data_IF_676378818451
#
_entry.id   IF_676378818451
#
_cell.length_a   1.000
_cell.length_b   1.000
_cell.length_c   1.000
_cell.angle_alpha   90.00
_cell.angle_beta   90.00
_cell.angle_gamma   90.00
#
_symmetry.space_group_name_H-M   'P 1'
#
loop_
_entity.id
_entity.type
_entity.pdbx_description
1 polymer ?
#
# COMPACT_ATOMS: atom_id res chain seq x y z
N UNK A 1 15.07 3.50 8.81
CA UNK A 1 13.76 2.98 8.61
C UNK A 1 13.79 1.71 8.07
N UNK A 2 14.25 1.24 7.44
CA UNK A 2 14.38 0.14 7.05
C UNK A 2 14.75 -1.52 7.82
N UNK A 3 15.39 -1.13 9.05
CA UNK A 3 15.12 -2.23 9.98
C UNK A 3 14.59 -2.05 10.46
N UNK A 4 14.08 -0.75 11.41
CA UNK A 4 12.77 -0.40 12.07
C UNK A 4 11.60 -0.78 11.98
N UNK A 5 11.28 -0.38 10.44
CA UNK A 5 9.72 -0.52 9.92
C UNK A 5 9.61 -2.03 9.28
N UNK A 6 10.95 -2.62 8.83
CA UNK A 6 10.89 -3.90 7.79
C UNK A 6 10.79 -5.18 8.21
N UNK A 7 12.04 -4.97 9.10
CA UNK A 7 12.77 -5.68 9.88
C UNK A 7 11.98 -5.87 11.68
N UNK A 8 12.17 -5.28 11.86
CA UNK A 8 11.68 -5.52 13.34
C UNK A 8 9.74 -5.42 13.30
N UNK A 9 9.81 -4.55 12.40
CA UNK A 9 7.89 -4.08 12.20
C UNK A 9 7.23 -5.65 11.93
N UNK A 10 7.93 -6.32 10.63
CA UNK A 10 7.46 -7.03 9.73
C UNK A 10 7.80 -8.53 10.55
N UNK A 11 8.83 -8.82 12.07
CA UNK A 11 8.96 -9.72 12.42
C UNK A 11 8.56 -10.07 13.50
N UNK A 12 7.68 -8.95 14.36
CA UNK A 12 7.18 -9.09 15.60
C UNK A 12 5.52 -10.38 15.38
N UNK A 13 4.92 -10.39 14.46
CA UNK A 13 3.87 -11.66 14.88
C UNK A 13 4.76 -12.95 14.46
N UNK A 14 5.74 -13.37 14.12
CA UNK A 14 6.82 -14.16 14.54
C UNK A 14 7.88 -14.49 15.55
N UNK A 15 7.69 -13.47 15.93
CA UNK A 15 8.55 -13.73 17.36
C UNK A 15 7.45 -13.65 18.67
N UNK A 16 6.30 -12.99 18.62
CA UNK A 16 4.84 -13.20 19.40
C UNK A 16 4.59 -14.12 19.33
N UNK A 17 4.56 -15.03 18.10
CA UNK A 17 4.00 -16.83 18.59
C UNK A 17 4.01 -17.73 19.70
N UNK A 18 3.31 -18.25 20.26
CA UNK A 18 3.89 -19.12 21.20
C UNK A 18 4.22 -20.39 20.87
N UNK A 19 3.93 -20.81 19.55
CA UNK A 19 4.85 -21.76 18.88
C UNK A 19 6.04 -21.48 18.07
N UNK A 20 6.80 -22.85 19.22
CA UNK A 20 8.40 -22.89 18.82
C UNK A 20 7.95 -23.38 17.05
N UNK A 21 8.18 -22.48 16.08
CA UNK A 21 8.73 -22.16 14.73
C UNK A 21 10.27 -22.71 14.38
N UNK A 22 10.69 -22.77 13.23
CA UNK A 22 11.58 -22.78 12.40
C UNK A 22 11.63 -21.19 12.48
N UNK A 23 11.04 -20.36 11.64
CA UNK A 23 10.62 -19.02 11.54
C UNK A 23 10.75 -18.62 12.74
N UNK A 24 10.54 -18.74 13.78
CA UNK A 24 10.27 -17.73 14.89
C UNK A 24 12.41 -18.21 15.18
N UNK A 25 12.86 -18.89 15.42
CA UNK A 25 14.00 -19.53 15.50
C UNK A 25 15.11 -18.10 14.68
N UNK A 26 14.60 -18.84 13.42
CA UNK A 26 15.79 -17.86 12.77
C UNK A 26 15.21 -16.09 12.92
N UNK A 27 14.18 -16.16 12.86
CA UNK A 27 14.20 -14.40 13.13
C UNK A 27 14.73 -14.27 14.48
N UNK A 28 14.73 -14.77 15.36
CA UNK A 28 15.48 -14.52 17.18
C UNK A 28 17.12 -14.80 16.85
N UNK A 29 17.51 -15.54 15.89
CA UNK A 29 18.83 -15.81 15.70
C UNK A 29 19.53 -14.21 14.85
N UNK A 30 18.50 -13.82 13.68
CA UNK A 30 18.87 -13.01 12.89
C UNK A 30 18.72 -11.70 13.46
N UNK A 31 17.87 -11.26 13.65
CA UNK A 31 17.77 -9.87 14.45
C UNK A 31 18.84 -9.53 15.17
N UNK A 32 19.69 -10.22 16.40
CA UNK A 32 20.62 -9.49 17.05
C UNK A 32 21.48 -9.55 16.42
N UNK A 33 21.98 -10.54 15.42
CA UNK A 33 23.07 -10.09 14.82
C UNK A 33 23.21 -9.24 14.06
N UNK A 34 21.97 -8.88 13.19
CA UNK A 34 21.89 -7.06 12.82
C UNK A 34 21.79 -5.70 13.73
N UNK A 35 21.52 -6.12 14.92
CA UNK A 35 21.58 -5.24 15.98
C UNK A 35 23.13 -5.22 16.32
N UNK A 36 23.65 -5.96 16.24
CA UNK A 36 25.01 -6.24 16.61
C UNK A 36 26.10 -5.63 15.93
N UNK A 37 25.92 -5.65 14.49
CA UNK A 37 26.78 -4.81 13.57
C UNK A 37 26.16 -4.00 13.24
N UNK A 38 24.98 -3.32 13.16
CA UNK A 38 23.98 -1.94 13.95
C UNK A 38 24.88 -1.12 15.20
N UNK A 39 25.35 -1.64 16.06
CA UNK A 39 26.36 -1.20 17.10
C UNK A 39 27.63 -0.76 16.83
N UNK A 40 28.67 -1.99 16.35
CA UNK A 40 29.54 -1.86 15.77
C UNK A 40 29.84 -0.54 14.83
N UNK A 41 28.87 -0.32 13.88
CA UNK A 41 29.26 1.02 12.87
C UNK A 41 28.23 2.12 13.49
N UNK A 42 27.58 1.79 14.04
CA UNK A 42 27.30 3.11 14.80
C UNK A 42 28.05 3.70 16.64
N UNK A 43 29.21 2.74 16.67
CA UNK A 43 30.20 3.16 17.89
C UNK A 43 30.76 4.60 17.62
N UNK A 44 31.36 4.72 16.44
CA UNK A 44 31.81 5.90 16.45
C UNK A 44 30.92 7.13 16.59
N UNK A 45 29.77 7.16 16.51
CA UNK A 45 28.80 8.43 16.21
C UNK A 45 28.23 7.81 17.47
N UNK A 46 27.61 7.06 18.39
CA UNK A 46 26.70 7.31 19.24
C UNK A 46 27.35 6.33 20.03
N UNK A 47 28.61 6.40 20.77
CA UNK A 47 29.88 5.23 21.81
C UNK A 47 28.07 4.64 22.81
N UNK A 48 28.36 5.47 23.85
CA UNK A 48 27.58 5.10 24.67
C UNK A 48 26.05 3.92 25.08
N UNK A 49 25.18 4.58 23.88
CA UNK A 49 24.22 3.88 23.66
C UNK A 49 24.70 2.43 22.95
N UNK A 50 25.46 2.35 21.75
CA UNK A 50 25.94 1.47 21.00
C UNK A 50 27.24 0.29 21.76
N UNK A 51 27.48 0.90 22.59
CA UNK A 51 28.17 0.20 23.76
C UNK A 51 26.94 -0.85 24.78
N UNK A 52 26.69 -0.03 25.14
CA UNK A 52 25.25 -0.56 26.16
C UNK A 52 24.37 -1.57 25.44
N UNK A 53 24.04 -1.19 23.94
CA UNK A 53 22.90 -2.72 23.55
C UNK A 53 24.07 -3.51 23.26
N UNK A 54 25.30 -3.43 23.09
CA UNK A 54 26.65 -4.78 22.07
C UNK A 54 26.78 -5.41 23.59
N UNK A 55 26.92 -4.45 24.78
CA UNK A 55 26.72 -5.37 25.69
C UNK A 55 25.75 -6.30 26.41
N UNK A 56 24.73 -5.67 25.71
CA UNK A 56 23.13 -6.56 26.53
C UNK A 56 23.84 -7.87 25.76
N UNK A 57 23.77 -7.84 24.26
CA UNK A 57 23.42 -9.26 23.39
C UNK A 57 24.88 -9.54 23.26
N UNK A 58 25.96 -9.46 23.61
CA UNK A 58 27.62 -10.49 23.78
C UNK A 58 28.39 -10.31 25.01
N UNK A 59 27.93 -9.95 26.32
CA UNK A 59 28.39 -9.35 26.92
C UNK A 59 29.83 -8.64 26.98
N UNK A 60 30.06 -8.32 25.90
CA UNK A 60 31.74 -7.38 25.59
C UNK A 60 31.20 -6.22 25.50
N UNK A 61 32.06 -5.02 25.37
CA UNK A 61 32.17 -4.04 25.02
C UNK A 61 32.24 -3.56 23.44
N UNK A 62 31.63 -2.85 23.02
CA UNK A 62 31.21 -2.39 21.02
C UNK A 62 32.92 -1.91 20.83
N UNK A 63 33.59 -1.57 21.95
CA UNK A 63 34.77 -0.80 21.46
C UNK A 63 35.79 -1.63 21.73
N UNK A 64 35.94 -2.57 22.34
CA UNK A 64 37.11 -4.13 21.86
C UNK A 64 36.46 -5.06 20.33
N UNK A 65 35.33 -4.62 19.96
CA UNK A 65 34.78 -5.74 18.76
C UNK A 65 35.26 -4.58 17.35
N UNK A 66 35.73 -5.87 16.94
CA UNK A 66 36.64 -5.72 15.34
C UNK A 66 35.50 -4.65 14.33
N UNK A 67 36.28 -4.10 13.21
CA UNK A 67 34.85 -3.49 12.65
C UNK A 67 34.21 -4.67 11.77
N UNK A 68 32.85 -4.47 11.39
CA UNK A 68 32.08 -5.55 11.14
C UNK A 68 32.36 -5.91 9.43
N UNK A 69 32.83 -7.23 8.91
CA UNK A 69 33.32 -7.29 7.21
C UNK A 69 31.73 -7.44 6.83
N UNK A 70 32.05 -6.70 5.37
CA UNK A 70 30.91 -7.18 4.44
C UNK A 70 30.36 -8.23 4.16
N UNK A 71 29.16 -8.03 4.06
CA UNK A 71 28.23 -9.24 3.73
C UNK A 71 28.24 -9.68 2.07
N UNK A 72 28.49 -10.16 1.81
CA UNK A 72 27.67 -10.46 0.32
C UNK A 72 26.47 -10.20 0.16
N UNK A 73 26.66 -9.47 -0.88
CA UNK A 73 25.31 -9.04 -1.07
C UNK A 73 24.35 -9.56 -2.87
N UNK A 74 23.41 -9.46 -2.25
CA UNK A 74 22.59 -9.94 -3.64
C UNK A 74 21.76 -8.36 -4.21
N UNK A 75 22.30 -8.39 -5.78
CA UNK A 75 21.65 -6.76 -5.85
C UNK A 75 20.28 -6.99 -6.96
N UNK A 76 19.34 -8.30 -7.25
CA UNK A 76 18.44 -8.82 -7.59
C UNK A 76 17.59 -8.63 -6.79
N UNK A 77 17.64 -9.15 -5.38
CA UNK A 77 17.28 -9.23 -4.30
C UNK A 77 16.81 -7.64 -3.58
N UNK A 78 17.87 -6.94 -3.40
CA UNK A 78 17.53 -5.19 -3.09
C UNK A 78 17.10 -4.50 -3.60
N UNK A 79 16.82 -4.90 -5.50
CA UNK A 79 16.17 -4.46 -6.26
C UNK A 79 14.86 -4.65 -6.14
N UNK A 80 14.34 -5.78 -6.53
CA UNK A 80 13.02 -6.58 -6.08
C UNK A 80 12.54 -5.90 -4.63
N UNK A 81 13.15 -6.09 -3.55
CA UNK A 81 12.87 -5.41 -2.28
C UNK A 81 12.45 -3.38 -1.57
N UNK A 82 13.43 -3.21 -2.63
CA UNK A 82 13.23 -1.51 -3.60
C UNK A 82 11.96 -1.43 -3.64
N UNK A 83 11.64 -2.19 -4.70
CA UNK A 83 10.49 -2.27 -5.60
C UNK A 83 9.29 -2.00 -4.86
N UNK A 84 9.20 -3.51 -3.91
CA UNK A 84 8.20 -3.78 -2.93
C UNK A 84 8.11 -2.54 -1.78
N UNK A 85 9.26 -2.06 -1.21
CA UNK A 85 8.73 -0.76 -0.30
C UNK A 85 8.51 0.48 -0.97
N UNK A 86 8.70 0.89 -2.34
CA UNK A 86 8.25 1.87 -3.31
C UNK A 86 6.69 1.40 -3.24
N UNK A 87 6.23 0.23 -3.72
CA UNK A 87 4.63 -0.15 -4.10
C UNK A 87 4.00 0.23 -2.91
N UNK A 88 4.41 -0.55 -1.52
CA UNK A 88 3.64 -0.47 -0.32
C UNK A 88 3.49 1.31 0.33
N UNK A 89 4.43 2.26 0.04
CA UNK A 89 4.61 3.54 0.07
C UNK A 89 3.23 4.23 -0.82
N UNK A 90 3.49 3.97 -2.17
CA UNK A 90 2.56 4.12 -3.20
C UNK A 90 0.85 3.65 -2.38
N UNK A 91 1.57 1.96 -2.15
CA UNK A 91 -0.39 2.14 -1.45
C UNK A 91 -0.51 3.21 -0.02
N UNK A 92 0.29 3.19 0.57
CA UNK A 92 -0.04 4.26 1.81
C UNK A 92 -0.41 5.34 1.41
N UNK A 93 0.12 6.28 0.37
CA UNK A 93 -0.35 7.49 -0.35
C UNK A 93 -1.40 6.99 -1.24
N UNK A 94 -2.32 6.54 -1.71
CA UNK A 94 -3.27 6.05 -2.30
C UNK A 94 -4.37 5.58 -1.54
N UNK A 95 -4.43 5.65 -0.42
CA UNK A 95 -5.11 5.32 0.87
C UNK A 95 -5.22 6.74 1.32
N UNK A 96 -4.37 7.42 1.66
CA UNK A 96 -4.52 8.31 2.49
C UNK A 96 -5.28 9.63 1.22
N UNK A 97 -4.99 9.72 -0.03
CA UNK A 97 -5.23 10.48 -0.98
C UNK A 97 -6.89 9.74 -1.55
N UNK A 98 -7.54 9.08 -1.16
CA UNK A 98 -8.63 8.40 -1.26
C UNK A 98 -9.45 8.38 0.14
N UNK A 99 -8.96 9.10 1.48
CA UNK A 99 -9.73 8.57 2.56
C UNK A 99 -9.83 7.65 3.27
N UNK A 100 -8.89 6.53 2.86
CA UNK A 100 -9.04 4.98 3.15
C UNK A 100 -8.44 4.90 4.64
N UNK A 101 -8.95 4.46 5.30
CA UNK A 101 -8.20 4.46 6.53
C UNK A 101 -7.39 2.79 6.72
N UNK A 102 -6.03 2.88 6.94
CA UNK A 102 -5.17 1.58 6.53
C UNK A 102 -5.43 1.03 6.82
N UNK A 103 -6.18 0.43 8.16
CA UNK A 103 -6.79 -0.78 8.90
C UNK A 103 -8.08 -1.12 8.49
N UNK A 104 -8.81 -0.48 7.34
CA UNK A 104 -9.75 -1.24 6.30
C UNK A 104 -9.02 -2.21 5.52
N UNK A 105 -9.40 -3.36 5.35
CA UNK A 105 -8.56 -4.04 4.54
C UNK A 105 -8.92 -3.29 3.00
N UNK A 106 -8.79 -3.73 1.58
CA UNK A 106 -9.16 -3.76 0.51
C UNK A 106 -9.15 -5.53 -0.20
N UNK A 107 -10.20 -5.34 -0.85
CA UNK A 107 -10.50 -6.77 -1.06
C UNK A 107 -9.48 -7.09 -2.30
N UNK A 108 -8.82 -6.36 -3.02
CA UNK A 108 -7.77 -7.02 -4.11
C UNK A 108 -7.19 -5.57 -4.29
N UNK A 109 -5.69 -5.77 -4.95
CA UNK A 109 -4.45 -4.59 -5.36
C UNK A 109 -4.43 -5.44 -6.68
N UNK A 110 -3.44 -4.80 -7.62
CA UNK A 110 -3.01 -4.78 -8.75
C UNK A 110 -2.09 -4.49 -8.52
N UNK A 111 -0.74 -5.15 -9.07
CA UNK A 111 0.47 -4.72 -9.87
C UNK A 111 0.39 -4.54 -11.36
N UNK A 112 0.82 -3.53 -11.82
CA UNK A 112 0.38 -3.31 -13.49
C UNK A 112 2.03 -2.86 -13.91
N UNK A 113 2.47 -4.11 -14.51
CA UNK A 113 3.74 -3.79 -15.37
C UNK A 113 4.69 -4.38 -14.15
N UNK A 114 5.96 -4.20 -14.52
CA UNK A 114 7.73 -4.38 -13.32
C UNK A 114 7.78 -5.93 -13.71
N UNK A 115 8.99 -6.54 -12.75
CA UNK A 115 9.72 -7.30 -12.50
C UNK A 115 8.48 -8.57 -11.89
N UNK A 116 8.98 -9.66 -12.57
CA UNK A 116 8.15 -10.57 -11.15
C UNK A 116 8.89 -10.22 -9.92
N UNK A 117 7.74 -10.40 -8.76
CA UNK A 117 8.11 -10.51 -7.31
C UNK A 117 7.39 -10.94 -6.55
N UNK A 118 7.16 -12.43 -7.10
CA UNK A 118 6.15 -13.23 -6.99
C UNK A 118 6.25 -14.05 -5.02
N UNK A 119 7.57 -14.14 -4.88
CA UNK A 119 8.04 -14.19 -3.55
C UNK A 119 7.91 -13.13 -2.34
N UNK A 120 7.34 -12.06 -3.16
CA UNK A 120 6.91 -10.98 -1.76
C UNK A 120 5.56 -11.27 -1.94
N UNK A 121 5.23 -11.35 -2.41
CA UNK A 121 3.56 -11.34 -2.72
C UNK A 121 2.96 -11.51 -1.36
N UNK A 122 2.68 -11.96 -0.81
CA UNK A 122 2.08 -12.12 0.74
C UNK A 122 2.37 -10.86 1.80
N UNK A 123 3.91 -10.84 1.50
CA UNK A 123 4.62 -9.32 2.21
C UNK A 123 4.07 -8.36 1.95
N UNK A 124 3.95 -8.20 0.74
CA UNK A 124 3.11 -6.92 0.00
C UNK A 124 1.72 -7.30 0.24
N UNK A 125 0.87 -7.67 0.36
CA UNK A 125 -0.44 -7.97 0.51
C UNK A 125 -0.87 -7.70 2.20
N UNK A 126 0.10 -7.98 3.18
CA UNK A 126 0.39 -7.58 4.48
C UNK A 126 0.64 -6.11 4.40
N UNK A 127 1.46 -5.48 3.79
CA UNK A 127 2.02 -3.89 4.32
C UNK A 127 0.76 -3.45 3.39
N UNK A 128 0.33 -3.72 2.20
CA UNK A 128 -1.30 -2.96 1.79
C UNK A 128 -2.43 -3.29 1.92
N UNK A 129 -2.21 -4.23 3.05
CA UNK A 129 -3.63 -4.89 3.66
C UNK A 129 -4.77 -4.65 2.65
N UNK A 130 -4.26 -6.02 2.06
CA UNK A 130 -5.05 -6.37 1.08
C UNK A 130 -5.87 -8.02 0.81
N UNK A 131 -6.75 -8.32 0.54
CA UNK A 131 -7.18 -9.82 0.79
C UNK A 131 -7.10 -10.53 -0.41
N UNK A 132 -6.28 -9.86 -1.63
CA UNK A 132 -6.00 -10.74 -3.22
C UNK A 132 -4.91 -9.54 -3.03
N UNK A 133 -3.57 -9.55 -3.77
CA UNK A 133 -2.56 -9.06 -4.89
C UNK A 133 -2.27 -9.95 -5.61
N UNK A 134 -2.53 -9.52 -7.45
CA UNK A 134 -2.52 -10.06 -8.16
C UNK A 134 -1.64 -9.21 -9.49
N UNK A 135 -0.82 -10.51 -10.53
CA UNK A 135 -0.09 -8.96 -11.74
C UNK A 135 -0.66 -9.35 -12.55
N UNK A 136 -1.09 -7.65 -13.07
CA UNK A 136 -1.94 -7.70 -14.26
C UNK A 136 -0.77 -7.46 -15.65
N UNK A 137 -1.12 -7.48 -16.73
CA UNK A 137 -0.12 -6.83 -17.58
C UNK A 137 0.01 -5.50 -18.43
N UNK A 138 -1.68 -5.13 -17.66
CA UNK A 138 -1.91 -3.34 -18.57
C UNK A 138 -2.94 -2.72 -17.59
N UNK A 139 -2.94 -1.69 -17.64
CA UNK A 139 -4.00 -0.41 -16.78
C UNK A 139 -5.14 -0.51 -17.23
N UNK A 140 -5.52 -1.03 -18.80
CA UNK A 140 -6.87 -0.81 -19.38
C UNK A 140 -8.33 -0.92 -18.56
N UNK A 141 -7.84 -1.98 -17.67
CA UNK A 141 -8.91 -2.79 -16.97
C UNK A 141 -9.16 -1.98 -16.00
N UNK A 142 -8.76 -1.09 -15.55
CA UNK A 142 -8.75 -0.10 -14.14
C UNK A 142 -9.34 1.23 -14.46
N UNK A 143 -8.56 1.59 -16.09
CA UNK A 143 -9.18 2.93 -16.73
C UNK A 143 -9.92 3.48 -17.04
N UNK A 144 -10.80 4.27 -17.60
CA UNK A 144 -11.61 4.92 -18.62
C UNK A 144 -11.16 6.25 -19.40
N UNK A 145 -11.34 6.10 -20.58
CA UNK A 145 -11.63 7.37 -21.49
C UNK A 145 -12.39 8.35 -20.70
N UNK A 146 -11.93 9.29 -20.06
CA UNK A 146 -12.90 10.70 -20.30
C UNK A 146 -12.20 11.80 -21.63
N UNK A 147 -13.73 12.03 -22.20
CA UNK A 147 -13.49 13.35 -23.26
C UNK A 147 -13.47 14.42 -22.56
N UNK A 148 -12.89 15.69 -22.36
CA UNK A 148 -13.44 17.10 -21.68
C UNK A 148 -12.87 17.92 -22.99
N UNK A 149 -14.24 18.89 -23.22
CA UNK A 149 -13.87 19.95 -24.09
C UNK A 149 -13.01 20.54 -23.82
N UNK A 150 -11.75 20.96 -24.83
CA UNK A 150 -11.42 22.52 -24.77
C UNK A 150 -11.77 23.50 -24.82
N UNK A 151 -12.34 24.41 -23.64
CA UNK A 151 -13.12 25.45 -23.87
C UNK A 151 -12.61 26.32 -24.94
N UNK A 152 -10.76 26.67 -24.80
CA UNK A 152 -10.14 27.43 -25.60
C UNK A 152 -10.24 27.39 -27.42
N UNK A 153 -10.20 26.39 -27.59
CA UNK A 153 -10.52 26.20 -29.41
C UNK A 153 -11.75 25.83 -29.54
N UNK A 154 -12.60 25.17 -28.75
CA UNK A 154 -14.23 24.56 -28.98
C UNK A 154 -14.99 26.18 -28.89
N UNK A 155 -14.65 26.75 -27.72
CA UNK A 155 -15.83 27.88 -27.84
C UNK A 155 -15.52 28.90 -29.24
N UNK A 156 -14.52 28.75 -29.93
CA UNK A 156 -14.05 29.90 -30.73
C UNK A 156 -14.80 28.96 -32.33
N UNK A 157 -14.95 27.54 -31.89
CA UNK A 157 -15.68 27.16 -33.06
C UNK A 157 -17.11 26.97 -33.17
N UNK A 158 -17.70 26.43 -32.16
CA UNK A 158 -18.84 25.97 -31.59
C UNK A 158 -19.95 27.55 -31.34
N UNK A 159 -19.14 28.51 -30.76
CA UNK A 159 -19.61 29.89 -30.15
C UNK A 159 -21.33 29.06 -29.47
N UNK A 160 -22.57 29.70 -29.78
CA UNK A 160 -23.86 29.34 -29.55
C UNK A 160 -24.19 27.91 -28.63
N UNK A 161 -23.01 27.19 -29.59
CA UNK A 161 -24.03 25.88 -29.76
C UNK A 161 -23.11 25.24 -28.19
N UNK A 162 -21.97 25.98 -27.94
CA UNK A 162 -21.22 25.05 -26.94
C UNK A 162 -22.14 23.98 -25.76
N UNK A 163 -22.89 24.86 -24.78
CA UNK A 163 -23.45 23.82 -24.24
C UNK A 163 -24.21 22.04 -24.47
N UNK A 164 -24.81 22.37 -26.09
CA UNK A 164 -25.46 21.11 -26.32
C UNK A 164 -24.42 20.14 -27.16
N UNK A 165 -22.93 20.85 -27.54
CA UNK A 165 -22.13 19.96 -27.97
C UNK A 165 -21.22 19.71 -26.80
N UNK A 166 -21.01 20.18 -25.45
CA UNK A 166 -20.68 19.97 -24.39
C UNK A 166 -21.57 18.45 -23.51
N UNK A 167 -23.35 18.54 -23.41
CA UNK A 167 -24.03 17.61 -23.32
C UNK A 167 -23.90 16.49 -24.36
N UNK A 168 -23.59 16.72 -25.69
CA UNK A 168 -23.41 15.49 -26.90
C UNK A 168 -22.33 14.89 -26.61
N UNK A 169 -21.23 15.87 -26.16
CA UNK A 169 -19.55 14.63 -25.52
C UNK A 169 -19.93 14.18 -24.06
N UNK A 170 -20.60 15.02 -23.49
CA UNK A 170 -20.73 13.49 -22.41
C UNK A 170 -21.82 12.49 -22.34
N UNK A 171 -22.59 12.48 -22.87
CA UNK A 171 -23.75 11.72 -23.73
C UNK A 171 -22.93 10.75 -24.52
N UNK A 172 -21.73 10.73 -25.13
CA UNK A 172 -21.36 10.18 -25.93
C UNK A 172 -20.24 8.84 -25.55
N UNK A 173 -20.29 7.37 -25.57
CA UNK A 173 -19.60 6.55 -25.43
C UNK A 173 -18.48 6.81 -25.09
N UNK A 174 -17.38 6.93 -24.16
CA UNK A 174 -15.79 7.94 -24.76
C UNK A 174 -15.11 6.58 -25.07
N UNK A 175 -14.97 5.55 -25.27
CA UNK A 175 -13.91 4.89 -26.03
C UNK A 175 -14.50 4.95 -27.70
N UNK A 176 -15.76 5.03 -27.77
CA UNK A 176 -16.01 5.80 -29.72
C UNK A 176 -15.78 6.73 -30.19
N UNK A 177 -15.93 7.42 -28.95
CA UNK A 177 -15.59 9.09 -29.12
C UNK A 177 -14.20 8.87 -28.99
N UNK A 178 -13.21 8.56 -28.61
CA UNK A 178 -12.12 8.70 -28.85
C UNK A 178 -11.35 7.95 -29.71
N UNK A 179 -11.95 6.80 -30.78
CA UNK A 179 -11.66 6.00 -31.69
C UNK A 179 -11.86 6.97 -32.74
N UNK A 180 -13.05 7.72 -32.71
CA UNK A 180 -14.15 8.65 -33.65
C UNK A 180 -13.26 9.90 -34.03
N UNK A 181 -12.55 10.43 -32.84
CA UNK A 181 -11.64 11.74 -32.64
C UNK A 181 -10.50 11.53 -33.33
N UNK A 182 -9.74 10.37 -32.87
CA UNK A 182 -8.34 10.00 -33.54
C UNK A 182 -8.44 9.17 -35.36
N UNK A 183 -9.72 8.91 -35.66
CA UNK A 183 -9.84 8.98 -37.37
C UNK A 183 -10.21 10.47 -37.65
N UNK A 184 -10.46 11.17 -37.26
CA UNK A 184 -10.38 12.95 -37.82
C UNK A 184 -12.29 12.85 -37.88
N UNK A 185 -13.39 11.77 -37.71
CA UNK A 185 -14.43 11.47 -37.93
C UNK A 185 -15.38 12.06 -36.70
N UNK A 186 -15.11 12.54 -35.38
CA UNK A 186 -15.87 13.24 -34.81
C UNK A 186 -16.45 14.43 -34.70
N UNK A 187 -18.08 14.15 -35.54
CA UNK A 187 -19.20 15.30 -35.62
C UNK A 187 -20.06 15.08 -34.57
N UNK A 188 -20.10 16.57 -34.07
CA UNK A 188 -21.47 16.48 -32.76
C UNK A 188 -21.84 18.02 -33.21
N UNK A 189 -23.38 17.48 -33.03
CA UNK A 189 -24.58 18.96 -33.10
C UNK A 189 -24.10 19.68 -34.29
N UNK A 190 -23.32 18.96 -35.32
CA UNK A 190 -23.41 19.87 -36.81
C UNK A 190 -21.93 20.26 -37.12
N UNK A 191 -20.86 19.98 -36.05
CA UNK A 191 -19.94 20.49 -35.78
C UNK A 191 -18.59 19.33 -36.00
N UNK A 192 -17.61 19.86 -36.87
CA UNK A 192 -17.21 18.62 -36.41
C UNK A 192 -15.70 18.98 -35.63
N UNK A 193 -15.70 17.86 -34.83
CA UNK A 193 -14.68 17.98 -33.75
C UNK A 193 -12.98 17.81 -34.08
N UNK A 194 -11.99 18.28 -33.59
CA UNK A 194 -11.08 18.35 -34.16
C UNK A 194 -10.25 17.37 -33.02
N UNK A 195 -9.23 16.88 -33.12
CA UNK A 195 -8.25 16.47 -31.85
C UNK A 195 -7.72 17.50 -30.63
N UNK A 196 -7.49 18.57 -31.37
CA UNK A 196 -7.52 19.96 -30.32
C UNK A 196 -8.57 20.59 -29.59
N UNK A 197 -9.66 20.17 -29.75
CA UNK A 197 -11.01 20.56 -29.53
C UNK A 197 -11.28 20.00 -28.30
N UNK A 198 -11.16 18.77 -28.01
CA UNK A 198 -11.37 17.65 -27.26
C UNK A 198 -10.19 16.76 -26.27
N UNK A 199 -9.52 17.39 -24.88
CA UNK A 199 -8.55 16.65 -24.27
C UNK A 199 -9.34 15.09 -23.85
N UNK A 200 -8.33 14.14 -24.33
CA UNK A 200 -8.53 12.65 -23.93
C UNK A 200 -7.77 12.50 -22.72
N UNK A 201 -8.38 12.67 -21.48
CA UNK A 201 -7.79 11.40 -20.23
C UNK A 201 -7.92 10.40 -19.76
N UNK A 202 -7.03 9.72 -19.29
CA UNK A 202 -6.98 8.70 -18.59
C UNK A 202 -7.32 8.47 -17.68
N UNK A 203 -8.52 8.12 -16.81
CA UNK A 203 -8.47 8.25 -15.65
C UNK A 203 -9.38 7.32 -14.74
N UNK A 204 -8.86 6.94 -13.66
CA UNK A 204 -9.62 5.49 -12.96
C UNK A 204 -10.96 5.06 -12.90
N UNK A 205 -11.36 3.76 -13.24
CA UNK A 205 -12.34 3.55 -13.33
C UNK A 205 -12.92 3.64 -11.47
N UNK A 206 -14.13 4.43 -11.12
CA UNK A 206 -14.90 4.58 -9.90
C UNK A 206 -14.93 2.89 -9.28
N UNK A 207 -14.32 3.32 -7.78
CA UNK A 207 -14.09 2.22 -7.29
C UNK A 207 -12.37 1.70 -7.14
N UNK A 208 -11.90 2.14 -8.19
CA UNK A 208 -10.02 2.27 -8.15
C UNK A 208 -10.01 2.97 -7.97
N UNK A 209 -8.58 2.67 -7.23
CA UNK A 209 -7.41 4.26 -7.42
C UNK A 209 -6.26 3.61 -7.66
N UNK A 210 -5.56 4.30 -8.51
CA UNK A 210 -3.95 4.09 -8.61
C UNK A 210 -2.92 5.27 -8.40
N UNK A 211 -1.70 4.23 -8.38
CA UNK A 211 -0.27 5.31 -7.98
C UNK A 211 0.73 4.19 -9.31
N UNK A 212 1.18 5.18 -10.13
CA UNK A 212 2.07 5.03 -11.04
C UNK A 212 3.60 5.27 -10.32
N UNK A 213 4.71 4.54 -10.24
CA UNK A 213 5.94 4.68 -9.49
C UNK A 213 6.83 5.44 -10.77
N UNK A 214 7.77 6.22 -10.92
CA UNK A 214 8.84 6.53 -11.57
C UNK A 214 9.66 5.27 -12.63
N UNK A 215 9.45 4.47 -12.13
CA UNK A 215 10.04 3.34 -12.89
C UNK A 215 8.80 2.95 -13.75
N UNK A 216 7.50 3.20 -13.86
CA UNK A 216 6.39 2.46 -14.91
C UNK A 216 5.25 1.56 -14.38
N UNK A 217 5.88 1.26 -13.35
CA UNK A 217 5.33 0.13 -12.40
C UNK A 217 3.93 1.16 -11.85
N UNK A 218 2.79 0.61 -11.78
CA UNK A 218 1.45 1.13 -11.03
C UNK A 218 0.74 0.18 -9.94
N UNK A 219 0.43 0.57 -8.65
CA UNK A 219 -0.15 -0.46 -8.12
C UNK A 219 -1.77 0.57 -8.36
N UNK A 220 -2.60 -0.87 -8.19
CA UNK A 220 -4.35 -0.23 -8.34
C UNK A 220 -4.69 -0.96 -7.46
N UNK A 221 -5.70 -0.43 -6.35
CA UNK A 221 -5.85 -0.70 -5.34
C UNK A 221 -7.49 -0.47 -5.38
N UNK A 222 -8.55 -1.72 -5.22
CA UNK A 222 -9.92 -1.78 -4.97
C UNK A 222 -10.37 -1.13 -3.88
N UNK A 223 -11.60 -0.19 -4.13
CA UNK A 223 -11.85 0.96 -2.80
C UNK A 223 -13.24 0.97 -2.34
N UNK A 224 -13.39 -0.15 -3.71
CA UNK A 224 -14.95 -0.85 -2.97
C UNK A 224 -14.75 -1.30 -1.34
N UNK A 225 -15.98 -1.01 -0.36
CA UNK A 225 -16.18 -1.22 0.65
C UNK A 225 -17.65 -1.63 0.70
N UNK A 226 -17.19 -3.08 1.46
CA UNK A 226 -18.63 -3.52 1.93
C UNK A 226 -19.15 -4.42 3.52
N UNK A 227 -19.86 -4.73 3.92
CA UNK A 227 -20.22 -5.03 5.16
C UNK A 227 -19.15 -5.65 5.88
N UNK A 228 -18.73 -7.33 5.17
CA UNK A 228 -17.66 -8.35 5.26
C UNK A 228 -16.09 -7.12 5.98
N UNK A 229 -15.62 -6.46 4.60
CA UNK A 229 -14.57 -5.21 4.93
C UNK A 229 -14.44 -4.68 6.27
N UNK A 230 -15.55 -3.92 6.53
CA UNK A 230 -16.21 -2.98 7.54
C UNK A 230 -16.16 -3.79 9.22
N UNK A 231 -16.67 -4.72 8.91
CA UNK A 231 -16.32 -6.09 10.13
C UNK A 231 -14.98 -6.29 10.38
N UNK A 232 -13.98 -6.73 9.44
CA UNK A 232 -12.66 -6.89 9.60
C UNK A 232 -12.09 -5.42 10.05
N UNK A 233 -12.04 -4.41 9.37
CA UNK A 233 -11.82 -3.19 9.46
C UNK A 233 -11.77 -3.09 11.46
N UNK A 234 -12.94 -3.44 11.72
CA UNK A 234 -13.88 -2.97 13.20
C UNK A 234 -12.83 -3.70 14.18
N UNK A 235 -12.97 -5.10 13.95
CA UNK A 235 -12.06 -5.70 14.60
C UNK A 235 -10.76 -5.69 15.23
N UNK A 236 -9.80 -5.14 13.84
CA UNK A 236 -9.01 -4.37 13.74
C UNK A 236 -8.45 -3.60 15.08
N UNK A 237 -9.55 -2.14 14.86
CA UNK A 237 -9.87 -1.28 15.48
C UNK A 237 -10.07 -1.51 16.97
N UNK A 238 -10.95 -2.80 17.10
CA UNK A 238 -11.29 -2.64 18.64
C UNK A 238 -9.59 -3.57 19.14
N UNK A 239 -8.83 -4.62 18.43
CA UNK A 239 -7.71 -5.48 19.04
C UNK A 239 -7.18 -4.25 19.09
N UNK A 240 -6.74 -2.79 18.53
CA UNK A 240 -5.22 -1.78 18.56
C UNK A 240 -6.01 -1.34 19.70
N UNK A 241 -7.13 -1.10 20.69
CA UNK A 241 -7.83 -0.34 21.55
C UNK A 241 -7.12 -1.56 22.41
N UNK A 242 -7.97 -2.76 22.48
CA UNK A 242 -7.73 -3.32 23.91
C UNK A 242 -5.74 -3.59 23.86
N UNK A 243 -5.33 -3.78 22.94
CA UNK A 243 -3.73 -3.39 23.05
C UNK A 243 -2.84 -2.22 23.51
N UNK A 244 -3.74 -1.31 23.44
CA UNK A 244 -3.26 0.30 24.10
C UNK A 244 -3.72 0.29 25.77
N UNK A 245 -5.09 -0.29 25.75
CA UNK A 245 -5.31 -0.27 27.09
C UNK A 245 -4.64 -1.03 27.91
N UNK A 246 -4.05 -2.34 27.89
CA UNK A 246 -3.25 -3.55 28.18
C UNK A 246 -2.08 -2.66 28.53
N UNK A 247 -1.01 -2.07 27.53
CA UNK A 247 -0.05 -1.32 27.49
C UNK A 247 -0.81 -0.15 28.73
N UNK A 248 -1.75 0.72 28.61
CA UNK A 248 -1.80 1.95 30.17
C UNK A 248 -1.76 1.29 31.35
N UNK A 249 -2.37 -0.34 31.10
CA UNK A 249 -2.25 -0.74 32.60
C UNK A 249 -0.91 -1.98 33.13
N UNK A 250 0.01 -1.74 32.01
CA UNK A 250 1.39 -2.34 32.50
C UNK A 250 1.00 -3.52 32.05
N UNK A 251 -0.12 -4.23 31.08
CA UNK A 251 -0.31 -6.09 31.43
C UNK A 251 1.28 -6.36 30.72
N UNK A 252 1.78 -7.13 31.38
CA UNK A 252 2.78 -8.26 30.69
C UNK A 252 1.91 -8.95 29.43
N UNK A 253 2.26 -9.58 28.36
CA UNK A 253 2.06 -10.18 27.04
C UNK A 253 1.32 -11.56 27.14
N UNK A 254 2.03 -12.17 28.71
CA UNK A 254 1.04 -13.41 28.86
C UNK A 254 0.05 -12.81 30.25
N UNK A 255 -0.66 -12.13 30.14
CA UNK A 255 -1.45 -11.68 31.26
C UNK A 255 -2.47 -12.08 30.21
N UNK A 256 -3.90 -13.25 30.89
CA UNK A 256 -5.18 -12.82 30.34
C UNK A 256 -6.06 -12.10 31.02
N UNK A 257 -6.88 -11.91 29.87
CA UNK A 257 -8.20 -10.51 30.41
C UNK A 257 -9.17 -10.83 29.99
N UNK A 258 -10.63 -10.84 30.78
CA UNK A 258 -11.20 -10.82 30.54
C UNK A 258 -12.34 -9.13 29.81
N UNK A 259 -12.46 -9.78 28.46
CA UNK A 259 -12.80 -8.65 27.49
C UNK A 259 -14.24 -8.25 27.28
N UNK A 260 -14.95 -7.44 27.49
CA UNK A 260 -16.34 -7.16 27.40
C UNK A 260 -15.95 -5.70 26.13
N UNK A 261 -16.85 -6.08 25.09
CA UNK A 261 -17.20 -4.96 23.96
C UNK A 261 -17.99 -4.76 24.07
N UNK A 262 -18.48 -3.76 23.83
CA UNK A 262 -19.97 -2.70 23.71
C UNK A 262 -19.65 -1.62 22.01
N UNK A 263 -20.58 -2.31 21.29
CA UNK A 263 -21.03 -1.35 19.78
C UNK A 263 -21.80 -0.61 19.89
N UNK A 264 -21.43 0.43 19.00
CA UNK A 264 -22.51 1.03 18.78
C UNK A 264 -23.54 0.81 18.18
N UNK A 265 -25.32 1.32 17.96
CA UNK A 265 -25.89 0.89 16.95
C UNK A 265 -25.64 1.10 15.89
N UNK A 266 -25.64 -0.04 15.11
CA UNK A 266 -26.01 -0.01 13.78
C UNK A 266 -24.12 -0.49 13.73
N UNK A 267 -23.22 -0.63 14.30
CA UNK A 267 -21.87 -1.22 14.17
C UNK A 267 -22.14 -2.75 13.15
N UNK A 268 -21.35 -3.00 12.08
CA UNK A 268 -21.49 -4.05 11.24
C UNK A 268 -21.44 -5.57 12.13
N UNK A 269 -21.87 -6.72 12.16
CA UNK A 269 -22.00 -7.41 12.43
C UNK A 269 -20.50 -8.38 12.61
N UNK A 270 -19.48 -8.44 13.68
CA UNK A 270 -18.16 -8.90 13.73
C UNK A 270 -18.46 -10.61 13.54
N UNK A 271 -18.00 -10.98 12.41
CA UNK A 271 -17.34 -12.60 12.55
C UNK A 271 -16.65 -12.93 13.30
N UNK A 272 -17.21 -14.50 14.02
CA UNK A 272 -15.93 -15.11 14.88
C UNK A 272 -14.88 -14.82 14.24
N UNK A 273 -14.87 -15.11 13.18
CA UNK A 273 -13.38 -15.38 12.34
C UNK A 273 -12.29 -13.99 12.52
N UNK A 274 -13.07 -13.12 12.61
CA UNK A 274 -12.33 -12.00 11.98
C UNK A 274 -11.52 -11.71 13.70
N UNK A 275 -11.63 -12.05 14.77
CA UNK A 275 -11.42 -12.56 15.97
C UNK A 275 -10.12 -12.81 16.24
N UNK A 276 -9.31 -13.18 15.80
CA UNK A 276 -7.80 -13.65 15.41
C UNK A 276 -6.54 -12.99 16.51
N UNK A 277 -6.67 -12.67 17.71
CA UNK A 277 -5.97 -12.42 18.47
C UNK A 277 -3.90 -12.58 18.39
#
# INVERSE_FOLDING_TARGET
>A
DDVSNWNVGGSRRRLWTDAATQDKATCQHTLPRRLEAICRLMAPVAPHMSDHIHHALTGSSVHLADWPEPAERDPALEEQMALVRALAEAGRRVRAESQRRQRLPCRAGWIVGGPDIAQFHSLLAEELNVESLTIEPKLGKFQQVELRPNFGTLGAKVKGDLPAVKAALEALDPEKGAAALEAGQLELVGHAIAPEDVELLRVERPGFAAATLDSGVSLVLDMAVDDALLSKGMAREITRRVQAQRKALDLAIEDSIALEVWLPTGAPELAAEDWKW
#
